data_IF_505738143961
#
_entry.id   IF_505738143961
#
_cell.length_a   1.000
_cell.length_b   1.000
_cell.length_c   1.000
_cell.angle_alpha   90.00
_cell.angle_beta   90.00
_cell.angle_gamma   90.00
#
_symmetry.space_group_name_H-M   'P 1'
#
loop_
_entity.id
_entity.type
_entity.pdbx_description
1 polymer ?
#
# COMPACT_ATOMS: atom_id res chain seq x y z
N UNK A 1 0.42 -11.22 -1.70
CA UNK A 1 0.47 -10.00 -1.04
C UNK A 1 -0.90 -9.45 -2.10
N UNK A 2 -1.54 -9.00 -0.82
CA UNK A 2 -2.50 -8.16 -1.98
C UNK A 2 -2.21 -6.63 -1.51
N UNK A 3 -2.32 -5.58 -2.64
CA UNK A 3 -1.44 -4.17 -2.33
C UNK A 3 -2.13 -3.61 -3.26
N UNK A 4 -2.81 -2.33 -2.05
CA UNK A 4 -3.53 -1.00 -3.17
C UNK A 4 -2.45 -0.03 -3.64
N UNK A 5 -2.40 -0.51 -5.25
CA UNK A 5 -1.83 0.84 -6.05
C UNK A 5 -2.18 2.25 -6.03
N UNK A 6 -3.74 2.46 -5.99
CA UNK A 6 -3.99 3.96 -5.79
C UNK A 6 -3.01 4.38 -4.38
N UNK A 7 -3.17 3.46 -3.17
CA UNK A 7 -2.74 3.74 -1.81
C UNK A 7 -1.11 4.30 -2.05
N UNK A 8 -0.74 3.15 -2.62
CA UNK A 8 1.20 3.44 -3.59
C UNK A 8 1.54 4.37 -3.84
N UNK A 9 0.82 4.88 -5.27
CA UNK A 9 1.32 5.92 -5.44
C UNK A 9 0.59 7.34 -5.09
N UNK A 10 -0.31 6.90 -3.84
CA UNK A 10 -0.55 8.61 -3.38
C UNK A 10 1.06 8.74 -2.89
N UNK A 11 1.14 7.69 -1.86
CA UNK A 11 2.05 7.43 -1.24
C UNK A 11 3.87 7.72 -1.28
N UNK A 12 3.66 7.37 -2.40
CA UNK A 12 5.28 7.39 -2.99
C UNK A 12 5.98 8.52 -2.80
N UNK A 13 5.34 9.69 -3.50
CA UNK A 13 6.40 10.95 -3.34
C UNK A 13 6.89 11.63 -1.88
N UNK A 14 5.73 10.71 -0.77
CA UNK A 14 5.85 11.37 0.50
C UNK A 14 6.78 10.49 1.24
N UNK A 15 6.58 9.27 1.27
CA UNK A 15 7.19 8.01 1.96
C UNK A 15 8.07 7.38 1.43
N UNK A 16 8.72 7.34 -0.11
CA UNK A 16 9.22 6.64 -0.58
C UNK A 16 9.12 4.95 -1.26
N UNK A 17 9.91 3.94 -1.86
CA UNK A 17 9.55 3.05 -1.96
C UNK A 17 8.94 1.84 -1.10
N UNK A 18 9.79 1.92 0.09
CA UNK A 18 10.03 0.84 0.99
C UNK A 18 8.52 1.00 1.81
N UNK A 19 8.26 2.59 2.40
CA UNK A 19 7.02 2.76 2.95
C UNK A 19 6.02 2.61 2.62
N UNK A 20 5.61 3.28 1.19
CA UNK A 20 4.70 3.11 0.76
C UNK A 20 3.95 2.03 0.27
N UNK A 21 5.29 0.79 0.29
CA UNK A 21 4.80 -0.56 -0.20
C UNK A 21 4.04 -0.95 0.55
N UNK A 22 4.83 -1.24 2.01
CA UNK A 22 4.46 -1.30 3.47
C UNK A 22 2.95 -0.95 3.73
N UNK A 23 3.27 0.35 3.93
CA UNK A 23 1.60 0.98 4.14
C UNK A 23 0.57 0.48 3.15
N UNK A 24 0.55 0.77 1.86
CA UNK A 24 0.01 -0.09 0.66
C UNK A 24 -0.28 -1.41 0.78
N UNK A 25 0.56 -2.65 1.15
CA UNK A 25 0.08 -3.70 2.04
C UNK A 25 -0.73 -3.74 3.19
N UNK A 26 -0.54 -3.27 3.63
CA UNK A 26 -1.38 -3.43 5.62
C UNK A 26 -2.84 -2.90 5.22
N UNK A 27 -3.13 -1.56 4.78
CA UNK A 27 -4.08 -1.24 4.44
C UNK A 27 -5.02 -1.52 3.27
N UNK A 28 -4.68 -2.34 2.88
CA UNK A 28 -5.54 -3.39 1.69
C UNK A 28 -6.48 -4.21 2.75
N UNK A 29 -7.80 -4.09 3.10
CA UNK A 29 -8.73 -5.32 3.38
C UNK A 29 -8.65 -6.24 2.93
N UNK A 30 -8.20 -7.27 3.11
CA UNK A 30 -8.37 -8.58 2.64
C UNK A 30 -9.53 -8.97 2.25
N UNK A 31 -10.62 -9.35 1.29
CA UNK A 31 -11.52 -9.91 1.27
C UNK A 31 -11.26 -10.98 2.21
N UNK A 32 -11.50 -10.92 3.82
CA UNK A 32 -12.15 -11.76 4.75
C UNK A 32 -12.36 -13.25 4.15
N UNK A 33 -11.76 -14.49 4.44
CA UNK A 33 -11.98 -15.71 4.77
C UNK A 33 -12.21 -15.91 5.88
#
# INVERSE_FOLDING_TARGET
>A
MTMSYLLHDFLLPYLGEEAATYWATLFVISPAG
#
